data_IF_712313432466
#
_entry.id   IF_712313432466
#
_cell.length_a   1.000
_cell.length_b   1.000
_cell.length_c   1.000
_cell.angle_alpha   90.00
_cell.angle_beta   90.00
_cell.angle_gamma   90.00
#
_symmetry.space_group_name_H-M   'P 1'
#
loop_
_entity.id
_entity.type
_entity.pdbx_description
1 polymer ?
#
# COMPACT_ATOMS: atom_id res chain seq x y z
N UNK A 1 20.22 -23.86 -109.48
CA UNK A 1 19.02 -24.12 -109.16
C UNK A 1 18.87 -23.66 -108.00
N UNK A 2 18.19 -22.82 -107.29
CA UNK A 2 17.72 -22.54 -105.72
C UNK A 2 16.95 -22.83 -105.39
N UNK A 3 16.12 -23.61 -104.49
CA UNK A 3 14.69 -23.95 -103.99
C UNK A 3 14.84 -24.04 -102.45
N UNK A 4 14.37 -23.05 -101.51
CA UNK A 4 14.27 -22.92 -100.33
C UNK A 4 13.38 -23.76 -99.76
N UNK A 5 13.78 -24.18 -98.22
CA UNK A 5 12.91 -24.44 -97.45
C UNK A 5 13.08 -23.40 -96.50
N UNK A 6 11.76 -23.09 -95.48
CA UNK A 6 11.66 -21.63 -94.54
C UNK A 6 11.72 -22.62 -93.56
N UNK A 7 12.80 -21.84 -92.30
CA UNK A 7 12.46 -22.44 -90.96
C UNK A 7 11.54 -21.32 -89.78
N UNK A 8 10.74 -22.25 -89.34
CA UNK A 8 9.78 -21.39 -88.68
C UNK A 8 10.70 -20.58 -87.35
N UNK A 9 10.64 -19.05 -87.00
CA UNK A 9 10.25 -18.78 -86.21
C UNK A 9 9.90 -19.60 -84.50
N UNK A 10 11.01 -20.15 -83.36
CA UNK A 10 9.94 -20.36 -82.26
C UNK A 10 10.03 -18.80 -81.60
N UNK A 11 8.84 -19.11 -80.76
CA UNK A 11 7.73 -18.32 -79.70
C UNK A 11 9.18 -17.71 -78.99
N UNK A 12 9.64 -16.86 -78.61
CA UNK A 12 10.34 -16.39 -77.01
C UNK A 12 9.28 -15.73 -76.07
N UNK A 13 9.04 -16.50 -75.15
CA UNK A 13 7.96 -16.37 -73.91
C UNK A 13 9.30 -16.44 -72.73
N UNK A 14 9.82 -14.80 -73.11
CA UNK A 14 10.51 -14.86 -70.98
C UNK A 14 9.16 -14.14 -70.35
N UNK A 15 9.34 -15.63 -69.30
CA UNK A 15 8.56 -14.96 -68.30
C UNK A 15 9.34 -14.19 -67.70
N UNK A 16 9.44 -12.55 -67.49
CA UNK A 16 9.93 -12.26 -66.43
C UNK A 16 8.72 -12.66 -65.44
N UNK A 17 9.71 -13.43 -63.88
CA UNK A 17 9.22 -13.43 -62.79
C UNK A 17 9.56 -11.92 -61.74
N UNK A 18 8.50 -11.03 -61.70
CA UNK A 18 8.66 -9.62 -61.05
C UNK A 18 8.83 -10.17 -59.49
N UNK A 19 10.21 -9.96 -59.53
CA UNK A 19 10.65 -10.47 -58.01
C UNK A 19 10.21 -9.38 -56.76
N UNK A 20 9.45 -9.66 -55.90
CA UNK A 20 8.69 -8.75 -54.47
C UNK A 20 10.49 -8.12 -54.08
N UNK A 21 10.25 -6.84 -53.91
CA UNK A 21 11.31 -6.51 -53.07
C UNK A 21 10.99 -6.33 -52.05
N UNK A 22 11.81 -6.89 -51.32
CA UNK A 22 11.58 -7.01 -49.37
C UNK A 22 12.10 -5.66 -49.36
N UNK A 23 11.36 -4.75 -48.97
CA UNK A 23 12.31 -3.59 -48.37
C UNK A 23 12.96 -4.28 -47.07
N UNK A 24 14.07 -3.53 -46.39
CA UNK A 24 15.21 -3.70 -44.84
C UNK A 24 14.04 -2.89 -44.51
N UNK A 25 14.19 -3.33 -43.39
CA UNK A 25 13.49 -2.42 -42.81
C UNK A 25 14.64 -1.63 -41.66
N UNK A 26 14.43 -0.42 -41.13
CA UNK A 26 15.85 0.05 -40.50
C UNK A 26 15.84 -1.08 -39.10
N UNK A 27 16.64 -1.14 -38.87
CA UNK A 27 16.99 -1.57 -37.74
C UNK A 27 16.69 -0.48 -36.49
N UNK A 28 15.76 -1.08 -35.65
CA UNK A 28 15.29 0.17 -34.55
C UNK A 28 16.99 0.02 -33.84
N UNK A 29 17.49 1.18 -33.52
CA UNK A 29 18.90 1.27 -32.62
C UNK A 29 17.77 1.33 -31.10
N UNK A 30 17.59 0.03 -30.45
CA UNK A 30 17.25 0.24 -29.29
C UNK A 30 18.42 1.58 -28.42
N UNK A 31 17.68 2.72 -27.97
CA UNK A 31 18.37 3.20 -27.07
C UNK A 31 18.54 2.72 -25.93
N UNK A 32 18.50 1.22 -25.34
CA UNK A 32 18.65 0.36 -24.75
C UNK A 32 20.35 0.66 -24.45
N UNK A 33 20.99 0.50 -23.21
CA UNK A 33 22.09 1.07 -22.79
C UNK A 33 23.01 0.02 -23.35
N UNK A 34 24.24 0.61 -23.44
CA UNK A 34 25.39 -0.51 -23.28
C UNK A 34 24.97 -1.94 -22.71
N UNK A 35 24.96 -2.75 -23.17
CA UNK A 35 24.13 -4.38 -22.93
C UNK A 35 24.29 -4.92 -21.69
N UNK A 36 24.79 -3.85 -21.12
CA UNK A 36 24.69 -4.69 -19.28
C UNK A 36 24.66 -3.38 -18.47
N UNK A 37 23.94 -2.57 -18.59
CA UNK A 37 23.85 -1.67 -17.79
C UNK A 37 22.44 -0.58 -17.83
N UNK A 38 21.10 -0.66 -17.06
CA UNK A 38 20.36 0.26 -17.41
C UNK A 38 20.86 1.64 -17.17
N UNK A 39 20.30 2.93 -18.20
CA UNK A 39 20.87 4.00 -18.50
C UNK A 39 20.21 5.09 -17.14
N UNK A 40 19.00 4.54 -17.17
CA UNK A 40 18.04 5.27 -15.75
C UNK A 40 18.03 4.68 -14.71
N UNK A 41 18.46 5.14 -13.63
CA UNK A 41 18.02 4.54 -12.72
C UNK A 41 16.73 5.44 -11.91
N UNK A 42 16.14 5.14 -11.14
CA UNK A 42 14.99 5.57 -10.58
C UNK A 42 15.50 5.33 -8.99
N UNK A 43 15.08 6.10 -7.80
CA UNK A 43 15.42 5.56 -6.61
C UNK A 43 13.41 5.41 -6.37
N UNK A 44 13.62 3.60 -5.38
CA UNK A 44 13.21 3.30 -5.40
C UNK A 44 12.74 4.09 -3.33
N UNK A 45 12.12 4.67 -3.68
CA UNK A 45 11.59 4.77 -1.77
C UNK A 45 10.57 4.00 -1.22
N UNK A 46 10.59 3.40 -0.15
CA UNK A 46 9.52 2.23 0.85
C UNK A 46 8.08 3.81 0.82
N UNK A 47 7.28 3.16 0.37
CA UNK A 47 5.93 4.09 0.82
C UNK A 47 5.54 3.78 2.25
N UNK A 48 5.83 4.67 3.17
CA UNK A 48 5.96 5.18 4.55
C UNK A 48 4.67 6.08 4.66
N UNK A 49 4.03 6.28 5.91
CA UNK A 49 3.48 6.97 6.74
C UNK A 49 3.49 8.25 6.07
N UNK A 50 4.57 8.90 5.93
CA UNK A 50 5.19 10.64 5.90
C UNK A 50 5.40 10.37 4.44
N UNK A 51 5.34 9.77 3.67
CA UNK A 51 5.35 9.79 1.81
C UNK A 51 4.64 10.67 1.58
N UNK A 52 4.89 11.43 0.58
CA UNK A 52 3.57 12.13 -0.34
C UNK A 52 2.98 11.35 -1.03
N UNK A 53 3.06 10.75 -1.87
CA UNK A 53 2.70 9.40 -2.99
C UNK A 53 1.50 8.94 -2.27
N UNK A 54 0.25 9.32 -2.64
CA UNK A 54 -0.77 8.12 -2.05
C UNK A 54 -0.76 7.06 -3.04
N UNK A 55 0.23 6.34 -2.92
CA UNK A 55 0.00 4.99 -3.91
C UNK A 55 -0.80 3.96 -3.61
N UNK A 56 -1.76 4.02 -2.37
CA UNK A 56 -2.93 2.90 -2.10
C UNK A 56 -4.32 3.51 -1.54
N UNK A 57 -5.27 2.85 -2.29
CA UNK A 57 -6.38 3.66 -1.83
C UNK A 57 -6.58 3.44 -0.20
N UNK A 58 -6.11 2.34 0.43
CA UNK A 58 -6.14 1.88 1.67
C UNK A 58 -5.05 2.77 2.25
N UNK A 59 -5.07 3.59 3.25
CA UNK A 59 -3.95 4.25 3.71
C UNK A 59 -3.46 3.07 4.65
N UNK A 60 -4.02 2.46 5.32
CA UNK A 60 -3.28 1.39 6.17
C UNK A 60 -1.94 0.74 5.85
N UNK A 61 -1.67 0.81 4.55
CA UNK A 61 -0.97 -0.35 3.91
C UNK A 61 0.81 0.80 3.86
N UNK A 62 0.14 1.98 4.12
CA UNK A 62 1.50 2.72 4.35
C UNK A 62 1.66 3.18 5.69
N UNK A 63 0.81 2.64 6.57
CA UNK A 63 1.07 3.09 7.89
C UNK A 63 2.66 2.36 8.17
N UNK A 64 2.97 3.64 9.71
CA UNK A 64 3.61 2.83 10.45
C UNK A 64 3.80 1.72 11.11
N UNK A 65 4.92 1.11 11.25
CA UNK A 65 4.94 -0.11 12.32
C UNK A 65 4.56 -0.20 13.67
N UNK A 66 3.61 -0.93 14.11
CA UNK A 66 3.38 -0.59 15.16
C UNK A 66 4.05 0.03 16.38
N UNK A 67 3.78 1.03 16.93
CA UNK A 67 4.14 1.38 18.89
C UNK A 67 3.55 1.27 19.22
N UNK A 68 4.39 0.48 20.28
CA UNK A 68 3.79 -0.12 21.78
C UNK A 68 3.90 0.98 22.47
N UNK A 69 2.35 0.89 23.06
CA UNK A 69 2.02 2.07 23.64
C UNK A 69 1.37 1.76 25.16
N UNK A 70 0.97 2.71 25.93
CA UNK A 70 0.94 2.19 27.43
C UNK A 70 -0.35 2.94 27.82
N UNK A 71 -0.60 2.89 29.13
CA UNK A 71 -1.53 4.04 29.39
C UNK A 71 -1.84 3.20 30.89
N UNK A 72 -2.05 4.79 31.79
CA UNK A 72 -1.57 3.65 33.48
C UNK A 72 -3.17 4.15 33.62
N UNK A 73 -4.07 3.05 34.14
CA UNK A 73 -5.38 2.76 33.97
C UNK A 73 -6.12 3.86 35.49
N UNK A 74 -5.19 3.67 36.21
CA UNK A 74 -5.67 4.60 37.32
C UNK A 74 -5.79 6.01 36.93
N UNK A 75 -5.11 6.53 36.17
CA UNK A 75 -4.78 8.72 35.95
C UNK A 75 -5.08 8.80 34.69
N UNK A 76 -4.84 7.94 33.92
CA UNK A 76 -5.52 8.00 32.04
C UNK A 76 -3.86 8.85 31.33
N UNK A 77 -2.98 8.65 31.88
CA UNK A 77 -1.44 8.81 31.64
C UNK A 77 -1.29 7.98 30.50
N UNK A 78 -0.61 8.80 29.51
CA UNK A 78 -0.58 7.37 28.28
C UNK A 78 1.19 7.81 28.10
N UNK A 79 1.60 6.71 27.69
CA UNK A 79 2.93 6.69 27.50
C UNK A 79 3.17 6.41 25.50
N UNK A 80 4.12 6.82 25.08
CA UNK A 80 4.15 7.45 23.61
C UNK A 80 4.71 5.62 23.10
N UNK A 81 5.65 5.14 23.68
CA UNK A 81 6.21 4.43 23.30
C UNK A 81 7.20 3.30 24.44
N UNK A 82 6.53 2.51 24.74
CA UNK A 82 7.52 1.34 25.74
C UNK A 82 7.76 0.42 25.07
N UNK A 83 8.64 -0.07 24.28
CA UNK A 83 8.37 -1.26 22.87
C UNK A 83 10.12 -1.64 23.43
N UNK A 84 10.97 -0.54 23.81
CA UNK A 84 12.27 -1.39 24.32
C UNK A 84 12.09 -2.03 26.10
N UNK A 85 11.10 -1.76 26.87
CA UNK A 85 10.97 -2.62 27.88
C UNK A 85 9.93 -3.26 28.08
N UNK A 86 8.79 -3.15 27.07
CA UNK A 86 7.69 -3.79 26.90
C UNK A 86 7.13 -4.22 25.76
N UNK A 87 7.93 -5.00 24.62
CA UNK A 87 7.44 -5.13 22.62
C UNK A 87 6.11 -5.73 23.24
N UNK A 88 5.21 -5.62 21.85
CA UNK A 88 4.25 -6.25 21.75
C UNK A 88 4.43 -7.68 20.90
N UNK A 89 3.43 -8.25 21.44
CA UNK A 89 2.99 -9.43 21.14
C UNK A 89 2.61 -9.81 19.69
N UNK A 90 3.28 -9.68 18.71
CA UNK A 90 2.81 -9.64 17.31
C UNK A 90 2.86 -11.48 16.85
N UNK A 91 1.96 -11.73 16.11
CA UNK A 91 1.95 -13.04 14.85
C UNK A 91 2.80 -12.48 13.85
N UNK A 92 2.80 -14.32 12.86
CA UNK A 92 3.89 -13.62 11.90
C UNK A 92 3.18 -13.17 10.90
N UNK A 93 2.11 -12.42 11.12
CA UNK A 93 1.52 -10.86 10.03
C UNK A 93 1.40 -9.83 11.02
N UNK A 94 2.28 -9.23 12.21
CA UNK A 94 2.22 -8.14 12.60
C UNK A 94 1.03 -8.10 13.34
N UNK A 95 -0.19 -8.84 13.16
CA UNK A 95 -0.94 -8.68 14.32
C UNK A 95 -0.91 -8.64 15.90
N UNK A 96 -1.20 -7.62 16.51
CA UNK A 96 -1.51 -7.61 17.78
C UNK A 96 -2.09 -8.34 18.53
N UNK A 97 -1.62 -9.62 19.27
CA UNK A 97 -2.45 -11.02 19.67
C UNK A 97 -2.93 -10.50 20.90
N UNK A 98 -1.84 -9.65 22.18
CA UNK A 98 -2.44 -10.03 23.47
C UNK A 98 -2.21 -8.28 23.94
N UNK A 99 -2.08 -7.92 24.88
CA UNK A 99 -1.66 -6.84 25.74
C UNK A 99 -1.50 -7.20 27.26
N UNK A 100 -0.63 -6.81 27.38
CA UNK A 100 0.36 -7.15 28.76
C UNK A 100 -0.13 -5.94 29.83
N UNK A 101 -0.23 -6.43 31.16
CA UNK A 101 -0.46 -5.46 32.24
C UNK A 101 0.66 -5.27 32.99
N UNK A 102 1.26 -4.42 34.26
CA UNK A 102 2.23 -4.68 35.41
C UNK A 102 1.89 -3.57 35.68
N UNK A 103 2.88 -3.33 37.10
CA UNK A 103 2.94 -2.02 38.18
C UNK A 103 3.68 -1.05 37.79
N UNK A 104 3.76 0.12 38.05
CA UNK A 104 4.65 1.05 38.11
C UNK A 104 5.38 0.76 39.16
N UNK A 105 6.32 1.34 39.55
CA UNK A 105 6.78 2.12 40.99
C UNK A 105 6.22 2.58 42.06
N UNK A 106 4.46 2.78 41.47
CA UNK A 106 3.54 3.63 42.76
C UNK A 106 2.57 2.27 42.91
N UNK A 107 2.73 1.21 42.50
CA UNK A 107 1.40 0.04 42.51
C UNK A 107 0.82 0.32 41.62
N UNK A 108 0.79 1.39 40.69
CA UNK A 108 -0.67 1.60 39.77
C UNK A 108 -0.46 1.05 38.41
N UNK A 109 -1.53 0.02 38.24
CA UNK A 109 -1.66 -0.60 37.02
C UNK A 109 -1.52 0.25 35.82
N UNK A 110 -0.82 -0.65 34.62
CA UNK A 110 0.10 0.12 33.63
C UNK A 110 -0.75 -0.92 32.39
N UNK A 111 -1.49 -0.81 31.41
CA UNK A 111 -2.02 -1.34 30.27
C UNK A 111 -1.06 -1.00 28.91
N UNK A 112 -0.90 -2.13 28.36
CA UNK A 112 -0.49 -1.96 26.95
C UNK A 112 -1.03 -1.69 26.18
N UNK A 113 -1.11 -1.13 24.86
CA UNK A 113 -1.52 -0.73 23.55
C UNK A 113 -0.80 -0.67 22.32
N UNK A 114 -1.81 -0.82 21.20
CA UNK A 114 -0.72 -0.70 20.21
C UNK A 114 -1.29 0.53 19.44
N UNK A 115 -0.35 1.03 19.02
CA UNK A 115 -0.76 2.52 18.11
C UNK A 115 0.44 2.87 16.46
N UNK A 116 -0.56 3.49 15.69
CA UNK A 116 -0.09 3.41 14.57
C UNK A 116 -0.16 4.59 13.94
N UNK A 117 0.45 5.39 12.71
CA UNK A 117 0.22 6.63 12.24
C UNK A 117 0.00 6.17 10.58
N UNK A 118 -0.69 6.88 10.28
CA UNK A 118 -0.60 7.39 8.32
C UNK A 118 -1.03 9.41 8.28
N UNK A 119 -0.17 9.02 7.16
CA UNK A 119 -0.14 10.48 6.44
C UNK A 119 0.27 11.93 7.46
N UNK A 120 1.64 10.92 8.14
CA UNK A 120 2.11 12.00 9.33
C UNK A 120 2.76 12.73 8.60
N UNK A 121 3.56 13.91 8.97
CA UNK A 121 3.95 14.90 8.32
C UNK A 121 4.27 15.42 7.22
N UNK A 122 2.76 15.48 6.54
CA UNK A 122 2.39 15.85 5.41
C UNK A 122 2.34 16.52 5.20
N UNK A 123 1.96 17.88 6.10
CA UNK A 123 1.41 19.26 6.21
C UNK A 123 -0.13 19.52 5.45
N UNK A 124 -1.05 18.19 5.44
CA UNK A 124 -2.10 18.34 4.88
C UNK A 124 -2.19 18.11 3.26
N UNK A 125 -1.11 17.50 2.93
CA UNK A 125 -0.80 17.00 1.73
C UNK A 125 -1.67 15.63 1.67
N UNK A 126 -2.80 15.55 2.00
CA UNK A 126 -3.26 14.17 1.70
C UNK A 126 -5.01 14.28 1.42
N UNK A 127 -5.73 13.40 0.80
CA UNK A 127 -7.16 13.33 0.89
C UNK A 127 -7.95 14.21 2.35
N UNK A 128 -8.81 14.99 1.89
CA UNK A 128 -10.21 15.38 3.27
C UNK A 128 -10.89 15.02 2.89
N UNK A 129 -11.98 14.57 3.78
CA UNK A 129 -12.95 14.22 3.40
C UNK A 129 -13.77 12.58 4.65
N UNK A 130 -14.39 12.00 4.34
CA UNK A 130 -14.92 10.55 4.92
C UNK A 130 -14.22 9.38 4.41
N UNK A 131 -13.64 9.31 5.26
CA UNK A 131 -12.58 7.52 4.97
C UNK A 131 -13.92 6.41 5.92
N UNK A 132 -13.79 5.49 5.14
CA UNK A 132 -13.94 4.42 5.54
C UNK A 132 -13.31 3.43 6.52
N UNK A 133 -12.95 3.32 7.48
CA UNK A 133 -12.35 1.98 8.02
C UNK A 133 -13.35 0.53 8.72
N UNK A 134 -12.17 -0.34 8.10
CA UNK A 134 -13.03 -1.40 8.64
C UNK A 134 -12.22 -3.04 9.33
N UNK A 135 -12.26 -3.31 10.09
CA UNK A 135 -11.49 -4.06 10.96
C UNK A 135 -12.26 -5.55 11.15
N UNK A 136 -11.61 -6.81 11.53
CA UNK A 136 -12.08 -7.77 12.36
C UNK A 136 -11.42 -8.43 13.69
N UNK A 137 -12.36 -8.81 14.65
CA UNK A 137 -11.62 -9.18 15.74
C UNK A 137 -12.20 -8.89 16.91
N UNK A 138 -12.43 -9.23 18.15
CA UNK A 138 -12.78 -8.81 19.31
C UNK A 138 -11.71 -7.96 20.10
N UNK A 139 -11.79 -6.61 20.40
CA UNK A 139 -11.49 -5.77 20.72
C UNK A 139 -11.95 -4.34 20.66
N UNK A 140 -10.90 -3.09 20.78
CA UNK A 140 -11.34 -1.69 21.13
C UNK A 140 -10.17 -0.87 20.58
N UNK A 141 -10.78 -0.46 19.38
CA UNK A 141 -10.15 0.65 18.24
C UNK A 141 -10.72 1.82 18.46
N UNK A 142 -9.53 2.72 18.38
CA UNK A 142 -9.70 4.13 18.31
C UNK A 142 -9.56 4.77 17.39
N UNK A 143 -9.38 6.11 16.91
CA UNK A 143 -9.10 6.77 15.65
C UNK A 143 -9.15 8.36 16.33
N UNK A 144 -7.77 8.85 16.05
CA UNK A 144 -7.74 10.50 16.59
C UNK A 144 -6.55 11.04 15.56
N UNK A 145 -5.99 12.35 15.84
CA UNK A 145 -5.32 13.37 15.43
C UNK A 145 -6.15 14.00 14.30
N UNK A 146 -5.70 13.89 12.80
CA UNK A 146 -6.57 14.67 12.07
C UNK A 146 -7.82 13.63 11.98
N UNK A 147 -8.44 12.66 12.30
CA UNK A 147 -9.36 11.74 11.90
C UNK A 147 -10.26 12.24 13.30
N UNK A 148 -11.35 12.34 13.06
CA UNK A 148 -12.54 12.16 13.74
C UNK A 148 -13.80 11.15 13.63
N UNK A 149 -13.95 9.65 13.99
CA UNK A 149 -15.14 9.13 14.32
C UNK A 149 -16.41 9.88 14.13
N UNK A 150 -16.88 9.97 13.06
CA UNK A 150 -18.22 10.49 12.99
C UNK A 150 -19.84 9.15 13.03
N UNK A 151 -19.03 7.97 12.60
CA UNK A 151 -20.16 6.88 12.75
C UNK A 151 -19.33 5.50 13.20
N UNK A 152 -19.98 4.40 13.49
CA UNK A 152 -19.23 3.19 13.82
C UNK A 152 -20.33 2.34 14.32
N UNK A 153 -20.25 0.86 13.69
CA UNK A 153 -21.05 -0.35 14.15
C UNK A 153 -20.48 -1.79 13.57
N UNK A 154 -21.23 -2.30 13.68
CA UNK A 154 -20.89 -3.22 12.47
C UNK A 154 -21.77 -3.70 11.15
N UNK A 155 -20.85 -4.09 10.22
CA UNK A 155 -21.67 -4.59 8.88
C UNK A 155 -22.42 -5.97 9.02
N UNK A 156 -23.53 -5.76 7.68
CA UNK A 156 -24.44 -7.25 8.31
C UNK A 156 -23.64 -8.54 7.89
N UNK A 157 -22.00 -8.69 7.73
CA UNK A 157 -21.24 -9.99 7.85
C UNK A 157 -20.50 -9.46 8.92
N UNK A 158 -20.71 -9.18 9.89
CA UNK A 158 -19.86 -8.96 11.13
C UNK A 158 -18.91 -8.31 11.43
N UNK A 159 -18.24 -7.51 10.01
CA UNK A 159 -17.06 -6.69 10.40
C UNK A 159 -17.45 -5.35 11.16
N UNK A 160 -16.45 -4.68 11.75
CA UNK A 160 -16.17 -3.72 12.79
C UNK A 160 -16.18 -2.69 11.65
N UNK A 161 -16.92 -1.43 11.50
CA UNK A 161 -16.39 -0.39 10.70
C UNK A 161 -16.80 0.72 11.87
N UNK A 162 -16.04 2.10 10.91
CA UNK A 162 -16.27 3.09 11.34
C UNK A 162 -16.02 4.02 10.34
N UNK A 163 -16.90 5.28 9.88
CA UNK A 163 -16.80 6.72 9.33
C UNK A 163 -15.78 7.38 10.11
N UNK A 164 -15.04 8.08 9.20
CA UNK A 164 -14.21 9.14 10.17
C UNK A 164 -14.06 10.13 9.27
N UNK A 165 -14.11 11.67 10.20
CA UNK A 165 -14.43 12.81 8.98
C UNK A 165 -12.79 13.31 9.15
N UNK A 166 -12.14 13.46 8.29
CA UNK A 166 -10.48 13.88 8.37
C UNK A 166 -10.05 15.29 7.78
N UNK A 167 -9.76 15.90 8.50
CA UNK A 167 -9.65 17.47 8.14
C UNK A 167 -7.88 17.38 8.01
N UNK A 168 -7.38 17.67 7.05
CA UNK A 168 -6.13 16.75 6.16
C UNK A 168 -5.06 18.31 7.69
N UNK A 169 -3.77 17.37 7.87
CA UNK A 169 -2.96 18.58 8.72
C UNK A 169 -1.56 18.14 8.40
N UNK A 170 -0.68 17.94 9.74
CA UNK A 170 0.62 17.66 9.94
C UNK A 170 0.49 16.51 10.92
N UNK A 171 -1.03 16.58 11.33
CA UNK A 171 -0.52 15.14 12.68
C UNK A 171 -1.01 13.85 11.97
N UNK A 172 -2.00 13.66 10.45
CA UNK A 172 -2.38 12.50 10.36
C UNK A 172 -3.28 11.82 11.11
N UNK A 173 -3.01 10.76 10.56
CA UNK A 173 -4.27 9.89 11.59
C UNK A 173 -3.72 9.61 11.94
N UNK A 174 -3.99 8.71 12.79
CA UNK A 174 -3.76 7.92 14.30
C UNK A 174 -4.48 7.28 15.01
N UNK A 175 -4.52 5.54 14.45
CA UNK A 175 -5.20 4.15 14.87
C UNK A 175 -4.72 3.78 16.34
N UNK A 176 -5.82 3.13 17.24
CA UNK A 176 -5.04 2.85 18.35
C UNK A 176 -6.00 1.57 18.66
N UNK A 177 -5.34 0.30 18.77
CA UNK A 177 -5.95 -1.07 19.65
C UNK A 177 -5.35 -0.47 20.99
N UNK A 178 -6.53 -0.30 21.49
CA UNK A 178 -6.92 -0.12 23.19
C UNK A 178 -6.95 -1.51 24.23
N UNK A 179 -7.80 -2.08 23.12
CA UNK A 179 -8.00 -4.24 23.90
C UNK A 179 -7.78 -5.09 22.53
N UNK A 180 -7.38 -5.98 22.61
CA UNK A 180 -8.01 -7.21 21.97
C UNK A 180 -7.48 -8.73 22.86
N UNK A 181 -8.33 -9.55 22.34
CA UNK A 181 -8.75 -10.78 22.36
C UNK A 181 -7.54 -11.93 21.78
N UNK A 182 -7.38 -12.87 23.05
CA UNK A 182 -6.05 -13.62 22.26
C UNK A 182 -6.36 -14.98 21.09
N UNK A 183 -7.65 -14.91 21.33
CA UNK A 183 -8.79 -16.04 20.73
C UNK A 183 -8.84 -15.60 19.67
N UNK A 184 -9.29 -14.07 19.53
CA UNK A 184 -10.02 -13.37 18.55
C UNK A 184 -9.27 -11.84 17.78
N UNK A 185 -7.75 -11.85 17.32
CA UNK A 185 -7.58 -10.54 17.95
C UNK A 185 -7.73 -9.58 16.74
N UNK A 186 -7.81 -8.11 16.86
CA UNK A 186 -7.86 -7.27 16.57
C UNK A 186 -7.44 -7.60 14.47
N UNK A 187 -7.99 -7.90 13.34
CA UNK A 187 -6.98 -7.65 12.22
C UNK A 187 -7.86 -7.00 11.32
N UNK A 188 -7.07 -7.27 10.00
CA UNK A 188 -8.11 -7.08 8.88
C UNK A 188 -8.11 -5.57 8.80
N UNK A 189 -7.70 -4.98 8.91
CA UNK A 189 -7.78 -3.59 9.57
C UNK A 189 -7.64 -3.37 7.65
N UNK A 190 -8.26 -1.81 7.20
CA UNK A 190 -8.58 -1.21 6.44
C UNK A 190 -8.96 0.63 6.48
N UNK A 191 -8.36 1.22 5.95
CA UNK A 191 -8.67 2.52 6.21
C UNK A 191 -8.81 3.50 4.35
N UNK A 192 -10.10 3.05 4.19
CA UNK A 192 -10.24 3.43 2.81
C UNK A 192 -10.14 5.27 2.46
N UNK A 193 -9.43 5.39 1.49
CA UNK A 193 -9.55 7.22 1.48
C UNK A 193 -10.91 7.80 0.79
N UNK A 194 -11.01 8.90 0.85
CA UNK A 194 -12.66 9.20 0.32
C UNK A 194 -12.74 8.73 -1.55
N UNK A 195 -14.24 8.69 -1.79
CA UNK A 195 -13.96 8.36 -3.01
C UNK A 195 -13.66 7.51 -3.60
N UNK A 196 -13.60 5.87 -2.86
CA UNK A 196 -12.87 4.91 -3.28
C UNK A 196 -13.55 3.83 -3.94
#
# INVERSE_FOLDING_TARGET
MTSQRRRRPAMNSSRRWTSLQLESCEPRQLLAADGQHMRVGMNLENVVDWSPAWTFTDAFQASRPWIAQAVNTATGEMVWDVGASHPLNLDANGTPTAFTEWKNAAGQTIRQMAGTLMFRELDGAYAGGVYHAEWDGTGTVTFGFDARMIASGQTSTGHHYADLQVTPGSGGIFLRIEATSPADPVRDIHVWMPDW
#
